data_IF_858104624869
#
_entry.id   IF_858104624869
#
_cell.length_a   1.000
_cell.length_b   1.000
_cell.length_c   1.000
_cell.angle_alpha   90.00
_cell.angle_beta   90.00
_cell.angle_gamma   90.00
#
_symmetry.space_group_name_H-M   'P 1'
#
loop_
_entity.id
_entity.type
_entity.pdbx_description
1 polymer ?
#
# COMPACT_ATOMS: atom_id res chain seq x y z
N UNK A 1 4.78 -9.77 17.73
CA UNK A 1 5.69 -9.19 17.08
C UNK A 1 5.75 -10.68 16.29
N UNK A 2 6.47 -10.48 14.94
CA UNK A 2 6.85 -11.28 14.05
C UNK A 2 7.83 -11.10 13.02
N UNK A 3 8.78 -11.84 12.81
CA UNK A 3 10.07 -11.46 12.04
C UNK A 3 9.77 -11.50 10.32
N UNK A 4 9.57 -10.61 9.73
CA UNK A 4 9.57 -10.62 8.27
C UNK A 4 11.14 -9.97 7.93
N UNK A 5 11.69 -10.97 6.82
CA UNK A 5 12.77 -11.17 6.13
C UNK A 5 13.75 -10.64 7.22
N UNK A 6 13.82 -10.98 8.64
CA UNK A 6 15.00 -10.99 9.58
C UNK A 6 14.29 -9.50 10.50
N UNK A 7 13.63 -9.27 9.78
CA UNK A 7 13.01 -7.65 10.82
C UNK A 7 11.78 -7.62 11.53
N UNK A 8 11.92 -7.11 12.67
CA UNK A 8 10.80 -7.31 13.69
C UNK A 8 9.55 -6.08 13.11
N UNK A 9 8.71 -6.92 12.96
CA UNK A 9 7.46 -6.45 12.55
C UNK A 9 6.15 -6.07 13.64
N UNK A 10 5.30 -5.54 13.65
CA UNK A 10 4.01 -5.41 14.27
C UNK A 10 2.97 -6.23 13.07
N UNK A 11 2.58 -7.12 13.71
CA UNK A 11 1.35 -7.62 12.69
C UNK A 11 -0.17 -7.36 13.33
N UNK A 12 -0.84 -6.52 12.37
CA UNK A 12 -2.17 -5.99 12.48
C UNK A 12 -3.15 -6.61 11.42
N UNK A 13 -4.60 -6.86 11.93
CA UNK A 13 -5.61 -7.32 11.53
C UNK A 13 -6.04 -5.61 11.17
N UNK A 14 -6.72 -5.71 9.54
CA UNK A 14 -7.86 -4.82 9.47
C UNK A 14 -9.02 -5.22 8.96
N UNK A 15 -9.89 -5.24 8.90
CA UNK A 15 -11.09 -5.11 8.48
C UNK A 15 -12.29 -4.37 8.01
N UNK A 16 -12.48 -4.41 6.70
CA UNK A 16 -13.29 -3.29 5.84
C UNK A 16 -14.47 -2.31 6.78
N UNK A 17 -15.11 -1.35 7.17
CA UNK A 17 -16.18 -0.99 7.43
C UNK A 17 -17.14 -0.87 6.13
N UNK A 18 -16.55 -1.04 5.13
CA UNK A 18 -17.48 -0.82 3.85
C UNK A 18 -17.67 -1.97 3.41
N UNK A 19 -19.26 -2.10 3.66
CA UNK A 19 -20.00 -3.31 3.58
C UNK A 19 -19.64 -4.20 1.57
N UNK A 20 -19.89 -3.22 0.76
CA UNK A 20 -19.39 -3.92 -0.14
C UNK A 20 -18.27 -3.79 -0.97
N UNK A 21 -17.21 -4.27 -0.01
CA UNK A 21 -15.29 -4.26 -0.07
C UNK A 21 -15.26 -5.46 -0.64
N UNK A 22 -14.24 -6.05 -1.59
CA UNK A 22 -14.12 -7.37 -1.93
C UNK A 22 -13.40 -8.24 -1.06
N UNK A 23 -12.61 -7.45 -0.26
CA UNK A 23 -11.86 -8.40 1.39
C UNK A 23 -12.62 -8.37 2.63
N UNK A 24 -12.59 -9.64 3.02
CA UNK A 24 -12.57 -9.84 4.19
C UNK A 24 -11.73 -9.37 5.29
N UNK A 25 -10.87 -9.07 5.11
CA UNK A 25 -9.97 -8.51 6.07
C UNK A 25 -8.31 -8.49 5.16
N UNK A 26 -7.36 -7.62 6.04
CA UNK A 26 -6.22 -7.73 5.48
C UNK A 26 -5.09 -8.19 6.49
N UNK A 27 -4.53 -8.25 6.51
CA UNK A 27 -3.12 -8.81 7.29
C UNK A 27 -1.91 -7.67 7.11
N UNK A 28 -1.44 -6.96 7.83
CA UNK A 28 -0.32 -6.15 7.81
C UNK A 28 0.70 -5.97 8.43
N UNK A 29 1.91 -6.21 7.85
CA UNK A 29 3.41 -6.71 8.57
C UNK A 29 3.72 -4.85 8.59
N UNK A 30 3.92 -3.84 9.48
CA UNK A 30 4.53 -2.88 10.01
C UNK A 30 6.12 -2.98 10.62
N UNK A 31 6.98 -2.31 9.88
CA UNK A 31 8.15 -2.59 10.86
C UNK A 31 7.82 -1.87 12.22
N UNK A 32 8.67 -2.36 13.00
CA UNK A 32 8.70 -1.66 14.54
C UNK A 32 9.97 -0.68 14.57
N UNK A 33 10.55 0.08 13.37
CA UNK A 33 11.63 0.85 13.35
C UNK A 33 10.73 2.05 13.10
N UNK A 34 10.42 2.00 12.24
CA UNK A 34 10.02 3.22 11.93
C UNK A 34 8.38 3.00 10.91
N UNK A 35 7.42 2.58 11.39
CA UNK A 35 6.48 2.28 11.20
C UNK A 35 6.00 1.83 9.67
N UNK A 36 6.93 1.65 9.35
CA UNK A 36 6.19 1.38 7.60
C UNK A 36 5.62 -0.07 7.43
N UNK A 37 4.61 0.38 6.38
CA UNK A 37 4.09 -1.69 5.73
C UNK A 37 5.37 -1.96 4.94
N UNK A 38 5.76 -3.57 5.14
CA UNK A 38 6.19 -4.19 4.48
C UNK A 38 5.40 -4.89 3.74
N UNK A 39 4.76 -5.36 4.12
CA UNK A 39 3.69 -6.87 3.44
C UNK A 39 2.11 -6.34 3.91
N UNK A 40 1.31 -6.63 2.77
CA UNK A 40 -0.11 -6.79 3.45
C UNK A 40 -0.39 -7.80 2.58
N UNK A 41 -1.07 -8.80 3.06
CA UNK A 41 -2.39 -10.14 2.87
C UNK A 41 -3.60 -9.41 2.91
N UNK A 42 -3.79 -10.30 1.62
CA UNK A 42 -5.55 -9.38 1.04
C UNK A 42 -6.44 -11.09 1.06
N UNK A 43 -7.26 -11.21 1.68
CA UNK A 43 -8.52 -12.26 1.94
C UNK A 43 -9.80 -11.95 1.20
N UNK A 44 -10.24 -12.78 0.17
CA UNK A 44 -11.05 -12.55 -0.41
C UNK A 44 -12.73 -12.60 0.15
N UNK A 45 -13.98 -12.05 -0.25
CA UNK A 45 -15.48 -13.19 0.30
C UNK A 45 -15.35 -14.31 0.60
N UNK A 46 -14.26 -15.33 0.19
CA UNK A 46 -13.99 -16.50 0.71
C UNK A 46 -13.64 -17.01 1.70
N UNK A 47 -12.87 -15.96 2.35
CA UNK A 47 -11.33 -15.65 3.56
C UNK A 47 -10.23 -16.78 2.86
N UNK A 48 -10.32 -16.90 1.55
CA UNK A 48 -8.78 -17.00 1.14
C UNK A 48 -8.37 -16.32 0.56
N UNK A 49 -6.87 -16.57 1.14
CA UNK A 49 -5.63 -15.42 0.44
C UNK A 49 -5.67 -15.28 -1.02
N UNK A 50 -6.15 -13.98 -1.56
CA UNK A 50 -6.09 -13.48 -2.48
C UNK A 50 -4.83 -13.10 -3.34
N UNK A 51 -4.86 -12.05 -2.47
CA UNK A 51 -3.12 -11.08 -3.38
C UNK A 51 -2.57 -11.02 -1.48
N UNK A 52 -0.50 -10.70 -2.38
CA UNK A 52 -0.15 -9.96 -1.41
C UNK A 52 0.71 -9.04 -1.73
N UNK A 53 0.47 -8.15 -1.38
CA UNK A 53 1.22 -6.53 -1.58
C UNK A 53 2.87 -6.61 -0.87
N UNK A 54 3.91 -6.47 -1.10
CA UNK A 54 5.33 -6.25 -0.83
C UNK A 54 5.74 -4.95 -0.72
N UNK A 55 5.67 -3.88 -0.31
CA UNK A 55 6.50 -2.72 -0.32
C UNK A 55 8.22 -2.72 -0.42
N UNK A 56 9.06 -1.99 -1.23
CA UNK A 56 10.37 -2.11 -1.20
C UNK A 56 10.60 -0.64 -1.80
N UNK A 57 12.06 -0.60 -1.29
CA UNK A 57 12.74 0.70 -1.72
C UNK A 57 12.02 1.63 -1.24
N UNK A 58 12.12 1.80 -0.21
CA UNK A 58 12.00 2.80 0.86
C UNK A 58 12.64 4.01 0.90
N UNK A 59 12.71 4.79 0.39
CA UNK A 59 13.24 6.23 1.05
C UNK A 59 12.41 7.98 1.60
N UNK A 60 13.12 8.19 2.72
CA UNK A 60 12.95 9.44 3.16
C UNK A 60 12.76 10.49 2.52
N UNK A 61 11.58 11.21 2.77
CA UNK A 61 11.48 12.44 2.26
C UNK A 61 11.26 13.46 2.97
N UNK A 62 12.01 14.73 3.02
CA UNK A 62 12.13 15.95 3.96
C UNK A 62 12.18 15.41 5.90
N UNK A 63 13.24 14.24 5.26
CA UNK A 63 13.66 13.56 7.07
C UNK A 63 12.44 12.83 7.71
N UNK A 64 11.62 12.71 7.20
CA UNK A 64 9.58 12.46 8.21
C UNK A 64 9.45 11.26 6.96
N UNK A 65 8.84 11.59 5.71
CA UNK A 65 7.79 10.99 4.96
C UNK A 65 8.61 9.48 4.48
N UNK A 66 8.26 8.68 4.82
CA UNK A 66 8.92 7.33 4.14
C UNK A 66 7.99 6.74 3.19
N UNK A 67 8.60 6.72 1.85
CA UNK A 67 7.40 6.54 0.43
C UNK A 67 8.32 5.41 0.23
N UNK A 68 7.58 4.16 -0.04
CA UNK A 68 8.10 2.92 -0.97
C UNK A 68 8.22 3.13 -2.21
N UNK A 69 9.26 3.43 -3.19
CA UNK A 69 9.50 3.44 -4.76
C UNK A 69 9.54 2.12 -5.40
N UNK A 70 9.21 0.93 -4.60
CA UNK A 70 8.32 -0.32 -5.48
C UNK A 70 7.11 -1.22 -4.55
N UNK A 71 6.40 -1.43 -5.32
CA UNK A 71 5.46 -1.82 -4.77
C UNK A 71 4.93 -3.33 -5.52
N UNK A 72 4.94 -4.69 -5.29
CA UNK A 72 4.51 -5.49 -6.20
C UNK A 72 3.45 -6.13 -5.65
N UNK A 73 2.57 -6.34 -6.58
CA UNK A 73 1.46 -7.05 -6.07
C UNK A 73 1.17 -8.40 -6.84
N UNK A 74 1.14 -9.56 -5.83
CA UNK A 74 1.11 -10.77 -6.60
C UNK A 74 -0.45 -11.56 -6.48
N UNK A 75 -0.94 -12.07 -7.20
CA UNK A 75 -2.24 -12.82 -7.15
C UNK A 75 -2.19 -13.90 -7.14
N UNK A 76 -2.44 -14.63 -5.56
CA UNK A 76 -1.95 -16.32 -5.82
C UNK A 76 -3.29 -16.83 -6.43
N UNK A 77 -4.47 -16.58 -6.92
CA UNK A 77 -5.11 -17.26 -7.40
C UNK A 77 -5.44 -17.47 -8.81
N UNK A 78 -4.82 -15.87 -9.80
CA UNK A 78 -4.48 -16.18 -10.81
C UNK A 78 -2.85 -16.43 -11.57
N UNK A 79 -2.13 -16.26 -10.90
CA UNK A 79 -0.84 -15.95 -10.99
C UNK A 79 0.38 -14.47 -11.50
N UNK A 80 -1.41 -14.08 -11.95
CA UNK A 80 -0.50 -12.59 -12.29
C UNK A 80 -0.20 -11.44 -10.92
N UNK A 81 0.97 -10.86 -11.37
CA UNK A 81 1.56 -9.58 -11.02
C UNK A 81 1.12 -8.47 -11.72
N UNK A 82 1.32 -7.43 -10.66
CA UNK A 82 1.46 -5.88 -11.08
C UNK A 82 2.80 -5.47 -10.20
N UNK A 83 3.62 -5.29 -10.75
CA UNK A 83 4.88 -4.13 -10.15
C UNK A 83 4.63 -2.19 -10.25
N UNK A 84 4.42 -1.57 -9.19
CA UNK A 84 4.24 -0.07 -9.29
C UNK A 84 5.65 0.48 -8.87
N UNK A 85 6.15 0.87 -10.25
CA UNK A 85 7.55 1.40 -9.64
C UNK A 85 7.39 3.54 -9.50
N UNK A 86 7.86 3.81 -8.77
CA UNK A 86 7.66 5.02 -8.78
C UNK A 86 8.83 5.95 -8.86
N UNK A 87 8.94 7.31 -9.55
CA UNK A 87 10.11 8.49 -10.01
C UNK A 87 10.41 9.09 -8.44
N UNK A 88 10.68 10.24 -8.17
CA UNK A 88 10.69 11.51 -7.43
C UNK A 88 9.83 11.80 -6.68
N UNK A 89 9.23 11.60 -5.61
CA UNK A 89 8.28 12.41 -4.97
C UNK A 89 8.65 13.82 -4.59
N UNK A 90 7.73 14.54 -5.16
CA UNK A 90 7.67 16.17 -4.69
C UNK A 90 6.65 16.75 -3.72
N UNK A 91 7.40 17.02 -2.00
CA UNK A 91 6.41 17.42 -1.29
C UNK A 91 5.57 18.22 -1.33
N UNK A 92 4.76 19.35 -0.73
CA UNK A 92 4.55 20.17 -0.43
C UNK A 92 4.65 21.52 -1.38
N UNK A 93 4.04 21.14 -2.46
CA UNK A 93 4.16 21.78 -3.96
C UNK A 93 3.33 22.59 -3.88
N UNK A 94 2.15 23.07 -2.78
CA UNK A 94 1.17 24.47 -2.96
C UNK A 94 0.18 24.05 -3.96
N UNK A 95 -0.37 22.30 -4.10
CA UNK A 95 -1.58 22.47 -4.58
C UNK A 95 -2.57 22.79 -4.50
N UNK A 96 -3.12 23.42 -5.07
CA UNK A 96 -4.34 24.01 -4.36
C UNK A 96 -5.76 22.85 -4.02
N UNK A 97 -6.88 23.05 -3.11
CA UNK A 97 -7.94 22.39 -3.50
C UNK A 97 -8.60 22.24 -4.55
N UNK A 98 -8.69 23.52 -6.03
CA UNK A 98 -9.17 23.74 -7.04
C UNK A 98 -8.66 22.63 -7.92
N UNK A 99 -7.51 21.95 -7.74
CA UNK A 99 -7.46 21.13 -8.33
C UNK A 99 -8.27 19.73 -8.56
N UNK A 100 -8.56 19.27 -7.31
CA UNK A 100 -9.03 17.72 -6.90
C UNK A 100 -10.99 18.26 -7.36
N UNK A 101 -11.15 18.55 -8.70
CA UNK A 101 -12.67 18.65 -8.83
C UNK A 101 -12.77 17.87 -10.15
N UNK A 102 -13.93 17.43 -10.61
CA UNK A 102 -13.86 16.27 -11.61
C UNK A 102 -14.18 17.28 -13.04
N UNK A 103 -14.43 18.64 -12.96
CA UNK A 103 -14.04 19.18 -13.96
C UNK A 103 -13.17 19.03 -14.74
N UNK A 104 -12.09 19.06 -13.65
CA UNK A 104 -10.36 19.37 -13.79
C UNK A 104 -9.99 18.07 -14.71
N UNK A 105 -10.85 16.89 -14.35
CA UNK A 105 -9.96 15.33 -14.76
C UNK A 105 -10.50 15.68 -16.41
N UNK A 106 -11.90 16.49 -16.66
CA UNK A 106 -12.49 16.34 -18.50
C UNK A 106 -11.15 17.30 -19.12
N UNK A 107 -10.72 18.19 -18.23
CA UNK A 107 -9.62 19.43 -18.51
C UNK A 107 -8.20 18.53 -19.27
N UNK A 108 -8.00 17.61 -18.15
CA UNK A 108 -6.43 17.01 -18.45
C UNK A 108 -6.61 15.89 -19.81
N UNK A 109 -6.55 16.42 -20.96
CA UNK A 109 -6.28 15.63 -22.64
C UNK A 109 -4.89 15.77 -22.56
#
# INVERSE_FOLDING_TARGET
DEKLDGQNCFLSERVPVYKNSGYTKQVVWIDTAEYRPMKIEYYDRKKSLLKTLVFSEYRQYKGKFWRSHKMNMNNHQTGKSTELTFGEYALDTGLSESLFTSTRLKRAR
#
